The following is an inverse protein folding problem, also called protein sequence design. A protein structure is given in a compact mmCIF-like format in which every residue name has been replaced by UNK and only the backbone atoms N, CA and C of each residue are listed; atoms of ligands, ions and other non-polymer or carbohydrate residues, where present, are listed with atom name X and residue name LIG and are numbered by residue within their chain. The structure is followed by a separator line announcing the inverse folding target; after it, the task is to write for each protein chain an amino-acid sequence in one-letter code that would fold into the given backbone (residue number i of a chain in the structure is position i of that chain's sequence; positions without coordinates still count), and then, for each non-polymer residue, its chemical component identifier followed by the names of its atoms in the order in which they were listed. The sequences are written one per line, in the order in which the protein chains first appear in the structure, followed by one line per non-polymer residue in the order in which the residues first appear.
data_IF_568245918070
#
_entry.id   IF_568245918070
#
_cell.length_a   1.000
_cell.length_b   1.000
_cell.length_c   1.000
_cell.angle_alpha   90.00
_cell.angle_beta   90.00
_cell.angle_gamma   90.00
#
_symmetry.space_group_name_H-M   'P 1'
#
loop_
_entity.id
_entity.type
_entity.pdbx_description
1 polymer ?
#
# COMPACT_ATOMS: atom_id res chain seq x y z
N UNK A 1 -11.35 15.53 -24.57
CA UNK A 1 -11.45 14.96 -23.89
C UNK A 1 -10.86 14.77 -22.62
N UNK A 2 -11.06 15.70 -20.96
CA UNK A 2 -9.94 15.53 -20.13
C UNK A 2 -10.09 14.67 -19.68
N UNK A 3 -8.33 14.33 -19.81
CA UNK A 3 -7.94 12.81 -18.38
C UNK A 3 -8.35 13.94 -17.02
N UNK A 4 -9.36 12.97 -16.42
CA UNK A 4 -9.45 13.91 -15.54
C UNK A 4 -7.73 12.92 -14.52
N UNK A 5 -7.08 14.07 -14.48
CA UNK A 5 -6.11 13.79 -13.54
C UNK A 5 -6.63 13.25 -12.03
N UNK A 6 -6.34 11.57 -12.01
CA UNK A 6 -6.03 10.97 -11.07
C UNK A 6 -5.20 11.41 -10.14
N UNK A 7 -5.52 11.32 -8.60
CA UNK A 7 -4.69 11.86 -7.51
C UNK A 7 -4.54 9.98 -6.83
N UNK A 8 -3.13 10.11 -6.15
CA UNK A 8 -2.56 9.31 -5.43
C UNK A 8 -2.06 9.93 -4.21
N UNK A 9 -1.50 8.83 -2.92
CA UNK A 9 -0.47 8.87 -2.55
C UNK A 9 0.45 7.77 -2.46
N UNK A 10 1.72 8.70 -3.10
CA UNK A 10 3.13 8.21 -3.41
C UNK A 10 4.11 7.68 -2.18
N UNK A 11 4.04 6.70 -2.17
CA UNK A 11 5.24 6.40 -0.92
C UNK A 11 6.55 5.44 -1.24
N UNK A 12 7.19 5.18 -0.48
CA UNK A 12 8.44 4.71 -0.58
C UNK A 12 8.20 3.08 0.32
N UNK A 13 8.18 1.50 -0.76
CA UNK A 13 8.63 0.74 0.04
C UNK A 13 9.87 -0.07 -0.24
N UNK A 14 10.39 -0.23 0.47
CA UNK A 14 11.73 -1.06 0.46
C UNK A 14 12.34 -1.13 -1.61
N UNK A 15 12.33 0.18 -2.00
CA UNK A 15 13.35 0.29 -3.20
C UNK A 15 12.14 0.60 -4.27
N UNK A 16 10.93 0.27 -4.29
CA UNK A 16 9.87 0.30 -5.04
C UNK A 16 8.87 1.74 -4.75
N UNK A 17 9.12 2.66 -5.74
CA UNK A 17 7.74 3.97 -5.56
C UNK A 17 6.40 3.16 -5.93
N UNK A 18 5.76 2.94 -5.17
CA UNK A 18 3.97 2.96 -5.23
C UNK A 18 2.73 4.49 -5.00
N UNK A 19 2.32 4.03 -5.41
CA UNK A 19 0.99 5.15 -5.45
C UNK A 19 -0.51 4.35 -5.29
N UNK A 20 -0.93 5.12 -3.86
CA UNK A 20 -2.11 4.70 -3.25
C UNK A 20 -3.26 5.76 -3.61
N UNK A 21 -4.25 4.54 -4.06
CA UNK A 21 -5.52 5.83 -4.36
C UNK A 21 -6.10 6.24 -2.83
N UNK A 22 -6.08 7.97 -3.24
CA UNK A 22 -6.33 8.31 -1.93
C UNK A 22 -8.05 7.64 -1.32
N UNK A 23 -8.63 7.87 -1.95
CA UNK A 23 -9.93 6.91 -1.30
C UNK A 23 -9.99 5.93 -0.70
N UNK A 24 -8.69 5.15 -0.58
CA UNK A 24 -8.31 4.36 0.27
C UNK A 24 -7.14 4.44 1.67
N UNK A 25 -6.28 5.40 0.98
CA UNK A 25 -5.41 5.68 1.90
C UNK A 25 -5.97 7.36 3.19
N UNK A 26 -6.23 6.65 4.12
CA UNK A 26 -7.28 7.68 5.30
C UNK A 26 -5.87 8.34 5.94
N UNK A 27 -5.19 7.22 6.70
CA UNK A 27 -3.92 8.19 7.82
C UNK A 27 -2.89 7.53 7.13
N UNK A 28 -2.15 8.21 8.20
CA UNK A 28 -0.50 8.26 8.37
C UNK A 28 -0.46 8.05 9.53
N UNK A 29 0.47 6.97 9.99
CA UNK A 29 0.83 6.97 11.65
C UNK A 29 2.39 6.90 11.83
N UNK A 30 3.16 7.92 12.11
CA UNK A 30 4.15 8.03 12.65
C UNK A 30 5.15 6.77 13.88
N UNK A 31 4.16 6.83 14.81
CA UNK A 31 4.61 6.12 16.32
C UNK A 31 3.60 4.86 16.42
N UNK A 32 4.33 4.11 15.87
CA UNK A 32 3.35 2.67 16.51
C UNK A 32 4.17 1.34 16.81
N UNK A 33 3.44 -0.14 17.57
CA UNK A 33 4.19 -0.47 18.14
C UNK A 33 3.25 -2.11 17.60
N UNK A 34 4.38 -2.76 16.69
CA UNK A 34 4.02 -3.96 15.98
C UNK A 34 3.96 -5.12 16.89
N UNK A 35 2.97 -6.02 17.05
CA UNK A 35 3.01 -7.11 17.40
C UNK A 35 3.54 -8.23 16.82
N UNK A 36 4.01 -9.37 16.60
CA UNK A 36 3.94 -10.35 15.51
C UNK A 36 2.69 -11.28 15.75
N UNK A 37 2.54 -11.34 14.37
CA UNK A 37 0.84 -12.18 14.13
C UNK A 37 1.90 -13.52 13.84
N UNK A 38 1.15 -14.81 15.32
CA UNK A 38 2.40 -16.46 14.84
C UNK A 38 1.58 -16.50 13.72
N UNK A 39 2.88 -17.52 12.93
CA UNK A 39 2.68 -18.46 11.72
C UNK A 39 2.20 -17.57 10.74
N UNK A 40 2.36 -16.04 10.68
CA UNK A 40 1.72 -15.09 9.45
C UNK A 40 3.15 -15.43 8.57
N UNK A 41 2.73 -14.93 7.29
CA UNK A 41 3.77 -14.88 6.04
C UNK A 41 4.92 -13.71 6.46
N UNK A 42 6.41 -14.15 5.65
CA UNK A 42 6.96 -13.02 6.08
C UNK A 42 6.95 -11.49 5.66
N UNK A 43 5.88 -11.04 4.42
CA UNK A 43 5.41 -9.63 3.76
C UNK A 43 4.17 -9.42 4.99
N UNK A 44 3.13 -9.97 5.40
CA UNK A 44 2.87 -9.55 7.03
C UNK A 44 3.29 -9.58 8.17
N UNK A 45 4.02 -8.33 8.65
CA UNK A 45 4.91 -8.00 9.50
C UNK A 45 4.25 -7.84 11.11
N UNK A 46 3.38 -7.86 11.05
CA UNK A 46 2.36 -7.97 12.45
C UNK A 46 1.31 -7.24 12.46
N UNK A 47 0.72 -6.93 13.45
CA UNK A 47 -0.52 -5.70 14.08
C UNK A 47 -0.49 -4.67 14.49
N UNK A 48 -1.23 -3.84 14.54
CA UNK A 48 -0.98 -2.54 15.39
C UNK A 48 -2.37 -2.47 16.09
N UNK A 49 -2.60 -1.68 16.97
CA UNK A 49 -3.87 -1.34 17.33
C UNK A 49 -3.52 0.17 17.54
N UNK A 50 -5.00 0.53 16.55
CA UNK A 50 -5.14 2.21 16.02
C UNK A 50 -6.39 2.31 16.92
N UNK A 51 -6.64 3.14 17.71
CA UNK A 51 -8.10 3.24 18.65
C UNK A 51 -9.00 2.47 18.93
N UNK A 52 -8.21 1.30 19.36
CA UNK A 52 -8.89 0.37 19.94
C UNK A 52 -9.31 -0.78 18.99
N UNK A 53 -8.55 -0.84 17.94
CA UNK A 53 -8.40 -1.72 16.66
C UNK A 53 -7.14 -2.24 16.15
N UNK A 54 -7.54 -3.33 15.97
CA UNK A 54 -6.38 -4.70 15.54
C UNK A 54 -6.32 -4.26 13.90
N UNK A 55 -5.03 -3.62 13.54
CA UNK A 55 -4.81 -3.53 11.78
C UNK A 55 -3.68 -4.76 11.46
N UNK A 56 -3.73 -4.91 10.52
CA UNK A 56 -2.33 -5.90 9.92
C UNK A 56 -1.73 -4.75 9.57
N UNK A 57 -0.51 -5.40 9.07
CA UNK A 57 0.92 -4.58 8.74
C UNK A 57 1.43 -5.12 7.55
N UNK A 58 1.35 -4.93 6.76
CA UNK A 58 1.90 -5.22 5.45
C UNK A 58 3.47 -4.91 4.95
N UNK A 59 3.99 -5.71 4.71
CA UNK A 59 5.92 -4.58 3.91
C UNK A 59 5.19 -5.65 2.55
N UNK A 60 5.02 -4.31 1.81
CA UNK A 60 5.00 -4.81 0.36
C UNK A 60 6.13 -5.01 -0.31
N UNK A 61 6.82 -4.64 0.02
CA UNK A 61 8.56 -5.05 -0.83
C UNK A 61 8.69 -6.26 -0.62
N UNK A 62 8.25 -7.12 0.57
CA UNK A 62 8.90 -8.73 1.34
C UNK A 62 7.57 -9.45 0.85
N UNK A 63 6.64 -8.65 -0.04
CA UNK A 63 5.23 -8.92 -0.54
C UNK A 63 5.54 -9.61 -2.19
N UNK A 64 6.45 -8.40 -2.81
CA UNK A 64 6.84 -8.64 -4.06
C UNK A 64 7.90 -9.47 -4.24
N UNK A 65 9.03 -9.53 -3.21
CA UNK A 65 10.34 -10.49 -3.25
C UNK A 65 10.27 -10.67 -1.81
N UNK A 66 9.68 -12.17 -2.05
CA UNK A 66 9.22 -12.78 -0.56
C UNK A 66 10.57 -13.42 -0.06
N UNK A 67 11.94 -13.35 -0.85
CA UNK A 67 13.49 -13.73 -0.29
C UNK A 67 13.81 -12.97 0.15
N UNK A 68 13.36 -11.38 -0.01
CA UNK A 68 14.59 -10.35 0.72
C UNK A 68 14.69 -10.35 2.13
N UNK A 69 15.85 -9.60 2.19
CA UNK A 69 15.89 -9.65 3.71
C UNK A 69 15.33 -8.38 4.02
N UNK A 70 14.80 -8.79 5.43
CA UNK A 70 14.13 -7.78 6.27
C UNK A 70 14.91 -6.89 6.56
N UNK A 71 13.86 -5.31 6.59
CA UNK A 71 14.92 -4.20 6.44
C UNK A 71 14.18 -3.87 8.10
N UNK A 72 15.04 -3.46 9.11
CA UNK A 72 15.20 -3.08 10.29
C UNK A 72 14.40 -1.90 10.52
N UNK A 73 12.86 -1.81 11.20
CA UNK A 73 12.36 -0.55 11.35
C UNK A 73 12.54 0.51 12.45
N UNK A 74 12.56 1.20 11.75
CA UNK A 74 13.57 2.64 12.71
C UNK A 74 12.34 4.02 12.73
N UNK A 75 12.70 5.04 12.78
CA UNK A 75 12.25 6.19 12.44
C UNK A 75 11.31 7.16 11.81
N UNK A 76 12.33 6.15 10.46
CA UNK A 76 11.96 6.84 9.37
C UNK A 76 10.96 6.02 8.52
N UNK A 77 9.98 4.72 9.46
CA UNK A 77 9.52 4.12 8.79
C UNK A 77 7.69 4.58 9.33
N UNK A 78 7.02 4.88 8.39
CA UNK A 78 5.27 5.08 8.97
C UNK A 78 4.54 3.63 8.07
N UNK A 79 3.50 4.05 8.75
CA UNK A 79 2.03 2.97 7.74
C UNK A 79 1.03 4.18 7.44
N UNK A 80 0.89 3.42 6.04
CA UNK A 80 -0.25 4.30 5.25
C UNK A 80 -1.35 3.26 5.56
N UNK A 81 -2.55 3.59 6.39
CA UNK A 81 -3.68 2.85 6.99
C UNK A 81 -4.70 3.31 5.89
N UNK A 82 -5.33 2.06 5.26
CA UNK A 82 -6.11 2.48 4.74
C UNK A 82 -7.55 1.32 4.68
N UNK A 83 -8.40 1.86 4.06
CA UNK A 83 -9.60 0.47 3.86
C UNK A 83 -10.63 1.32 4.25
N UNK A 84 -11.82 0.72 4.67
CA UNK A 84 -12.78 1.21 5.64
C UNK A 84 -13.36 -0.18 6.50
N UNK A 85 -13.90 1.26 7.75
CA UNK A 85 -13.87 0.38 9.21
C UNK A 85 -15.49 -0.06 8.77
N UNK A 86 -16.02 -1.25 9.55
CA UNK A 86 -17.08 -1.67 10.37
C UNK A 86 -17.92 -0.31 10.53
N UNK A 87 -19.08 -0.30 10.07
CA UNK A 87 -20.04 1.09 10.44
C UNK A 87 -19.89 2.56 9.80
N UNK A 88 -18.82 2.26 8.89
CA UNK A 88 -18.49 3.37 7.64
C UNK A 88 -19.86 2.96 6.97
N UNK A 89 -20.49 4.27 6.03
CA UNK A 89 -22.02 3.89 5.14
C UNK A 89 -21.70 2.99 4.05
N UNK A 90 -20.06 3.36 3.35
CA UNK A 90 -19.78 2.07 2.33
C UNK A 90 -19.12 1.27 2.15
N UNK A 91 -19.31 0.64 3.89
CA UNK A 91 -18.35 -0.87 4.49
C UNK A 91 -19.93 -1.70 4.24
N UNK A 92 -19.04 -3.07 2.88
CA UNK A 92 -20.17 -3.85 2.60
C UNK A 92 -19.84 -4.91 3.51
N UNK A 93 -21.23 -6.08 3.80
CA UNK A 93 -21.19 -7.10 5.01
C UNK A 93 -20.64 -6.40 6.19
N UNK A 94 -20.73 -5.56 6.91
CA UNK A 94 -19.97 -5.00 7.94
C UNK A 94 -18.78 -5.74 8.47
N UNK A 95 -18.13 -5.92 7.54
CA UNK A 95 -16.73 -6.13 8.17
C UNK A 95 -15.80 -5.35 7.79
N UNK A 96 -14.29 -4.76 8.79
CA UNK A 96 -13.21 -4.23 8.20
C UNK A 96 -12.63 -4.52 7.07
N UNK A 97 -12.52 -3.52 6.16
CA UNK A 97 -11.44 -3.54 4.95
C UNK A 97 -10.30 -2.66 5.39
N UNK A 98 -9.48 -2.69 6.35
CA UNK A 98 -8.69 -1.83 7.15
C UNK A 98 -7.28 -2.81 7.03
N UNK A 99 -5.80 -2.34 6.20
CA UNK A 99 -4.95 -2.71 6.55
C UNK A 99 -3.36 -1.61 6.62
N UNK A 100 -2.76 -2.10 6.75
CA UNK A 100 -1.99 -0.77 6.88
C UNK A 100 -0.02 -1.26 6.15
N UNK A 101 0.27 -0.75 5.36
CA UNK A 101 1.54 -0.39 4.36
C UNK A 101 2.70 0.12 5.35
N UNK A 102 3.36 -0.75 5.68
CA UNK A 102 4.96 0.09 6.19
C UNK A 102 5.38 0.70 4.86
N UNK A 103 6.06 1.85 4.97
CA UNK A 103 6.98 2.59 3.72
C UNK A 103 7.94 3.26 4.77
N UNK A 104 8.96 4.23 4.04
CA UNK A 104 10.13 5.13 4.27
C UNK A 104 9.86 5.92 3.82
N UNK A 105 10.40 7.08 4.65
CA UNK A 105 10.59 8.62 3.91
C UNK A 105 8.92 9.36 4.50
N UNK A 106 9.01 10.25 3.66
CA UNK A 106 7.96 11.32 3.67
C UNK A 106 6.62 10.57 2.36
N UNK A 107 5.27 10.89 2.07
CA UNK A 107 4.74 10.61 1.53
C UNK A 107 4.16 11.74 0.38
N UNK A 108 3.87 11.77 -0.62
CA UNK A 108 4.07 12.62 -1.64
C UNK A 108 2.72 12.34 -2.08
N UNK A 109 1.71 13.41 -2.16
CA UNK A 109 0.42 13.36 -2.62
C UNK A 109 0.76 13.74 -4.33
N UNK A 110 0.44 13.03 -4.97
CA UNK A 110 0.48 13.31 -6.68
C UNK A 110 -0.71 13.37 -7.55
N UNK A 111 -0.52 14.27 -8.39
CA UNK A 111 -1.78 14.19 -9.32
C UNK A 111 -1.12 13.18 -10.51
N UNK A 112 -1.58 12.12 -11.60
CA UNK A 112 -0.57 11.20 -12.40
C UNK A 112 -1.89 10.81 -13.23
N UNK A 113 -1.25 10.53 -14.41
CA UNK A 113 -2.05 9.56 -15.58
C UNK A 113 -1.22 8.37 -15.76
N UNK A 114 -2.40 7.64 -15.59
CA UNK A 114 -1.73 5.74 -15.62
C UNK A 114 -1.84 5.38 -17.05
N UNK A 115 -0.93 4.95 -17.20
CA UNK A 115 -0.46 3.93 -18.33
C UNK A 115 -0.76 2.67 -17.98
N UNK A 116 -0.94 1.48 -18.73
CA UNK A 116 -0.47 -0.07 -19.10
C UNK A 116 1.19 -0.38 -18.81
N UNK A 117 1.46 -1.21 -18.07
CA UNK A 117 2.85 -1.93 -17.83
C UNK A 117 2.79 -2.75 -19.13
N UNK A 118 4.15 -2.37 -19.67
CA UNK A 118 4.95 -3.18 -20.79
C UNK A 118 5.00 -4.38 -20.42
N UNK A 119 4.83 -5.11 -21.30
CA UNK A 119 4.93 -6.91 -20.78
C UNK A 119 6.24 -7.07 -21.37
N UNK A 120 7.45 -6.12 -21.93
CA UNK A 120 8.91 -6.64 -21.88
C UNK A 120 9.06 -5.97 -20.71
N UNK A 121 8.20 -5.48 -19.31
CA UNK A 121 9.42 -4.88 -18.10
C UNK A 121 9.64 -6.27 -17.20
N UNK A 122 10.88 -5.66 -16.66
CA UNK A 122 11.10 -7.37 -16.02
C UNK A 122 11.06 -6.70 -14.48
N UNK A 123 9.44 -7.30 -13.96
CA UNK A 123 9.21 -6.30 -12.42
C UNK A 123 8.70 -8.17 -11.95
N UNK A 124 8.77 -8.13 -11.01
CA UNK A 124 8.15 -9.11 -10.14
C UNK A 124 7.09 -9.50 -10.46
N UNK A 125 6.43 -10.87 -10.61
CA UNK A 125 5.21 -11.27 -10.79
C UNK A 125 3.78 -10.78 -9.77
N UNK A 126 4.41 -10.86 -8.76
CA UNK A 126 2.90 -10.21 -8.01
C UNK A 126 2.96 -8.80 -7.71
N UNK A 127 3.88 -8.35 -8.25
CA UNK A 127 4.15 -6.33 -8.32
C UNK A 127 3.21 -6.55 -9.35
N UNK A 128 3.20 -6.98 -10.69
CA UNK A 128 2.85 -7.20 -12.09
C UNK A 128 0.83 -7.17 -11.85
N UNK A 129 1.10 -8.33 -11.05
CA UNK A 129 -0.68 -8.98 -10.52
C UNK A 129 -0.90 -7.60 -9.94
N UNK A 130 -0.58 -6.92 -8.66
CA UNK A 130 -0.92 -6.19 -7.73
C UNK A 130 -1.34 -4.75 -8.71
N UNK A 131 -0.62 -4.55 -9.48
CA UNK A 131 -0.85 -2.95 -9.92
C UNK A 131 -1.77 -3.34 -11.23
N UNK A 132 -2.20 -1.75 -10.95
CA UNK A 132 -3.22 -1.31 -11.76
C UNK A 132 -2.65 -0.68 -13.18
N UNK A 133 -1.16 -0.53 -13.14
CA UNK A 133 -0.80 0.38 -13.98
C UNK A 133 0.44 0.84 -13.93
N UNK A 134 1.42 1.44 -14.58
CA UNK A 134 1.93 2.60 -14.40
C UNK A 134 1.84 4.17 -14.09
N UNK A 135 1.84 4.60 -13.44
CA UNK A 135 1.69 6.16 -13.04
C UNK A 135 3.29 7.39 -13.02
N UNK A 136 2.56 8.21 -13.63
CA UNK A 136 4.04 9.01 -14.04
C UNK A 136 3.55 10.69 -13.57
N UNK A 137 3.53 11.02 -12.41
CA UNK A 137 3.23 12.43 -11.36
C UNK A 137 3.62 13.47 -12.83
N UNK A 138 2.18 14.08 -12.60
CA UNK A 138 2.15 15.59 -13.83
C UNK A 138 2.42 16.83 -13.03
N UNK A 139 2.43 16.35 -11.40
CA UNK A 139 2.69 17.97 -11.24
C UNK A 139 4.15 17.80 -9.43
N UNK A 140 4.38 19.31 -9.29
CA UNK A 140 5.30 18.83 -8.45
C UNK A 140 6.59 18.19 -8.34
N UNK A 141 7.39 18.20 -7.73
CA UNK A 141 8.52 17.63 -7.06
C UNK A 141 9.22 16.13 -7.89
N UNK A 142 8.13 15.39 -8.04
CA UNK A 142 7.99 13.97 -8.76
C UNK A 142 7.64 13.81 -10.10
N UNK A 143 7.74 15.00 -10.31
CA UNK A 143 7.38 15.33 -12.04
C UNK A 143 7.60 13.95 -13.13
N UNK A 144 8.86 13.46 -13.25
CA UNK A 144 9.48 12.58 -13.51
C UNK A 144 9.81 11.34 -13.05
N UNK A 145 9.14 11.29 -11.99
CA UNK A 145 9.28 9.63 -11.50
C UNK A 145 8.14 8.83 -11.65
N UNK A 146 8.43 7.26 -11.78
CA UNK A 146 7.37 6.67 -12.04
C UNK A 146 6.81 5.55 -11.31
N UNK A 147 6.21 5.53 -10.62
CA UNK A 147 5.51 4.77 -9.43
C UNK A 147 4.47 3.78 -10.31
N UNK A 148 4.26 2.23 -9.33
CA UNK A 148 3.19 1.48 -9.69
C UNK A 148 1.91 1.90 -8.96
N UNK A 149 0.60 1.98 -9.64
CA UNK A 149 -0.50 1.92 -8.71
C UNK A 149 -1.02 0.72 -8.50
N UNK A 150 -1.12 0.75 -6.81
CA UNK A 150 -1.21 -0.64 -6.51
C UNK A 150 -2.96 -0.48 -6.22
N UNK A 151 -3.66 -1.98 -6.70
CA UNK A 151 -4.89 -2.20 -6.65
C UNK A 151 -5.14 -2.70 -5.21
N UNK A 152 -5.67 -1.91 -4.17
CA UNK A 152 -5.49 -1.95 -2.65
C UNK A 152 -7.12 -3.11 -2.53
N UNK A 153 -7.88 -2.88 -3.17
CA UNK A 153 -8.93 -3.85 -3.22
C UNK A 153 -9.09 -5.21 -3.51
N UNK A 154 -7.56 -5.66 -4.78
CA UNK A 154 -7.35 -7.10 -4.82
C UNK A 154 -6.62 -7.43 -3.67
N UNK A 155 -5.67 -6.63 -3.65
CA UNK A 155 -4.76 -6.84 -2.08
C UNK A 155 -5.93 -7.00 -0.67
N UNK A 156 -6.32 -6.34 -0.62
CA UNK A 156 -7.39 -6.62 1.02
C UNK A 156 -8.05 -7.68 0.69
N UNK A 157 -8.73 -8.08 -0.72
CA UNK A 157 -9.27 -9.68 -1.03
C UNK A 157 -8.17 -10.67 -0.50
N UNK A 158 -7.39 -10.73 -0.70
CA UNK A 158 -6.13 -11.42 -0.86
C UNK A 158 -5.71 -11.87 0.41
N UNK A 159 -5.27 -10.68 1.34
CA UNK A 159 -5.78 -10.74 2.41
C UNK A 159 -6.50 -11.32 3.45
N UNK A 160 -7.52 -11.10 3.39
CA UNK A 160 -9.03 -11.69 3.72
C UNK A 160 -8.88 -13.15 4.05
N UNK A 161 -8.39 -13.73 2.52
CA UNK A 161 -8.44 -14.95 2.27
C UNK A 161 -7.52 -15.48 3.31
N UNK A 162 -6.07 -14.72 3.38
CA UNK A 162 -4.93 -15.46 4.22
C UNK A 162 -5.10 -15.47 5.78
N UNK A 163 -5.95 -14.15 6.13
CA UNK A 163 -6.12 -14.47 7.40
C UNK A 163 -7.16 -15.43 7.74
N UNK A 164 -7.78 -16.51 7.35
CA UNK A 164 -8.86 -16.64 7.52
C UNK A 164 -8.45 -18.18 7.79
#
# INVERSE_FOLDING_TARGET
MNAEGLTGQAISCGGWSLSLNMQWANTIVDTFELVKIPRAPNWLIGAVNIDGRIIPVVDLSLYFVPNAAPMAIDRHHRLLVGGKHEGDADAVGGSDTVFAILFSGLPMRIQYTREAIDASLVIPERLRDLSLGIVKSTTGLGSNKTYFEIDTDRFMAFLSDSLI
#
